data_IF_110023502688
#
_entry.id   IF_110023502688
#
_cell.length_a   1.000
_cell.length_b   1.000
_cell.length_c   1.000
_cell.angle_alpha   90.00
_cell.angle_beta   90.00
_cell.angle_gamma   90.00
#
_symmetry.space_group_name_H-M   'P 1'
#
loop_
_entity.id
_entity.type
_entity.pdbx_description
1 polymer ?
#
# COMPACT_ATOMS: atom_id res chain seq x y z
N UNK A 1 26.87 38.07 -43.69
CA UNK A 1 26.17 36.78 -43.26
C UNK A 1 26.34 37.29 -41.50
N UNK A 2 25.13 37.29 -41.19
CA UNK A 2 25.35 36.81 -39.41
C UNK A 2 24.11 35.85 -39.18
N UNK A 3 24.96 34.59 -38.38
CA UNK A 3 24.09 33.47 -37.90
C UNK A 3 24.39 33.72 -36.74
N UNK A 4 22.87 33.98 -36.08
CA UNK A 4 22.30 33.67 -35.21
C UNK A 4 22.15 32.48 -34.54
N UNK A 5 23.29 32.01 -33.75
CA UNK A 5 23.00 30.56 -33.00
C UNK A 5 22.06 30.79 -31.67
N UNK A 6 20.73 30.09 -31.90
CA UNK A 6 19.82 29.87 -30.89
C UNK A 6 20.38 29.00 -30.06
N UNK A 7 20.50 28.92 -28.91
CA UNK A 7 21.20 28.10 -27.74
C UNK A 7 19.64 27.82 -27.04
N UNK A 8 19.17 26.41 -27.23
CA UNK A 8 18.13 25.41 -26.83
C UNK A 8 19.12 25.57 -25.28
N UNK A 9 18.27 26.22 -23.97
CA UNK A 9 18.46 25.86 -22.61
C UNK A 9 17.82 24.66 -21.74
N UNK A 10 18.16 23.49 -21.89
CA UNK A 10 17.61 22.41 -21.52
C UNK A 10 17.43 22.50 -20.10
N UNK A 11 16.05 22.68 -19.27
CA UNK A 11 16.03 22.86 -17.63
C UNK A 11 16.01 21.58 -17.49
N UNK A 12 17.04 21.77 -16.00
CA UNK A 12 17.55 20.66 -15.46
C UNK A 12 16.28 20.60 -14.34
N UNK A 13 14.94 20.10 -14.46
CA UNK A 13 14.03 19.74 -13.70
C UNK A 13 14.00 18.61 -13.06
N UNK A 14 14.72 17.77 -13.12
CA UNK A 14 15.03 16.16 -13.17
C UNK A 14 15.68 16.05 -11.80
N UNK A 15 16.76 16.62 -11.63
CA UNK A 15 17.86 15.96 -10.57
C UNK A 15 17.54 16.89 -9.16
N UNK A 16 16.17 17.83 -8.63
CA UNK A 16 15.75 18.25 -7.19
C UNK A 16 15.03 17.42 -6.39
N UNK A 17 14.27 16.40 -7.35
CA UNK A 17 13.26 16.00 -6.73
C UNK A 17 13.56 14.54 -5.98
N UNK A 18 14.99 14.04 -6.11
CA UNK A 18 14.87 13.01 -5.45
C UNK A 18 15.98 12.72 -4.05
N UNK A 19 16.32 13.94 -3.34
CA UNK A 19 16.91 14.73 -2.54
C UNK A 19 15.43 14.78 -1.64
N UNK A 20 14.48 15.13 -1.78
CA UNK A 20 13.06 15.73 -0.84
C UNK A 20 12.13 13.88 -0.14
N UNK A 21 12.61 12.89 -0.53
CA UNK A 21 11.40 11.93 -0.52
C UNK A 21 12.26 10.99 0.69
N UNK A 22 13.42 11.25 0.81
CA UNK A 22 14.23 10.69 1.76
C UNK A 22 13.32 10.01 3.33
N UNK A 23 12.81 11.15 3.86
CA UNK A 23 12.51 11.00 5.05
C UNK A 23 10.78 9.79 4.56
N UNK A 24 10.09 10.26 3.27
CA UNK A 24 8.96 9.22 3.08
C UNK A 24 9.22 7.69 2.98
N UNK A 25 10.50 7.54 1.92
CA UNK A 25 11.29 6.12 1.70
C UNK A 25 11.85 6.00 3.13
N UNK A 26 12.57 6.45 3.95
CA UNK A 26 12.85 5.75 5.15
C UNK A 26 11.84 4.80 5.93
N UNK A 27 10.70 6.40 6.11
CA UNK A 27 9.45 5.73 6.87
C UNK A 27 8.43 4.32 6.22
N UNK A 28 8.74 4.50 4.96
CA UNK A 28 7.81 3.30 4.41
C UNK A 28 8.54 2.43 4.76
N UNK A 29 10.34 2.14 4.56
CA UNK A 29 10.76 0.93 4.77
C UNK A 29 10.88 0.43 6.23
N UNK A 30 10.86 1.13 6.88
CA UNK A 30 10.59 1.05 8.37
C UNK A 30 9.27 0.50 8.51
N UNK A 31 8.56 0.99 8.27
CA UNK A 31 6.89 0.39 8.59
C UNK A 31 6.93 -0.95 7.79
N UNK A 32 7.50 -1.25 6.95
CA UNK A 32 7.68 -2.36 6.28
C UNK A 32 7.98 -3.66 6.99
N UNK A 33 9.38 -3.11 7.38
CA UNK A 33 10.36 -3.93 8.49
C UNK A 33 9.55 -4.52 9.76
N UNK A 34 8.88 -3.29 10.42
CA UNK A 34 8.22 -3.51 11.62
C UNK A 34 7.20 -4.76 11.21
N UNK A 35 6.30 -4.74 10.22
CA UNK A 35 5.39 -5.85 9.72
C UNK A 35 6.32 -6.77 9.86
N UNK A 36 7.19 -6.55 8.90
CA UNK A 36 7.62 -8.07 8.29
C UNK A 36 8.49 -9.04 9.70
N UNK A 37 8.57 -8.51 10.66
CA UNK A 37 8.97 -8.47 11.82
C UNK A 37 8.09 -9.33 12.54
N UNK A 38 6.84 -8.89 12.55
CA UNK A 38 5.88 -9.62 13.67
C UNK A 38 5.64 -11.10 13.24
N UNK A 39 5.74 -11.04 11.26
CA UNK A 39 6.20 -12.32 10.41
C UNK A 39 6.57 -13.36 10.40
N UNK A 40 8.07 -12.50 11.12
CA UNK A 40 9.08 -13.73 11.01
C UNK A 40 9.68 -13.40 9.53
N UNK A 41 9.23 -12.68 8.75
CA UNK A 41 9.82 -12.61 7.60
C UNK A 41 11.48 -11.02 7.59
N UNK A 42 12.59 -11.62 6.67
CA UNK A 42 13.61 -10.75 6.89
C UNK A 42 13.30 -9.51 6.71
N UNK A 43 14.18 -8.20 6.75
CA UNK A 43 13.93 -6.98 6.50
C UNK A 43 14.16 -6.70 5.17
N UNK A 44 13.83 -5.83 4.60
CA UNK A 44 13.83 -5.44 3.28
C UNK A 44 14.98 -4.15 3.11
N UNK A 45 15.95 -4.34 2.48
CA UNK A 45 16.61 -3.29 1.78
C UNK A 45 15.97 -2.18 0.64
N UNK A 46 16.60 -0.46 0.78
CA UNK A 46 16.26 -0.02 0.48
C UNK A 46 17.11 -0.30 -1.46
N UNK A 47 16.49 -0.09 -2.13
CA UNK A 47 17.36 -0.41 -3.56
C UNK A 47 16.70 1.05 -4.34
N UNK A 48 17.38 1.64 -4.63
CA UNK A 48 18.04 3.50 -5.29
C UNK A 48 17.02 3.02 -6.72
N UNK A 49 17.59 2.07 -7.51
CA UNK A 49 17.21 1.55 -8.49
C UNK A 49 15.44 0.97 -8.42
N UNK A 50 15.17 0.36 -7.71
CA UNK A 50 13.91 0.43 -7.71
C UNK A 50 12.64 1.55 -7.54
N UNK A 51 13.52 2.40 -6.74
CA UNK A 51 12.84 3.80 -6.59
C UNK A 51 12.64 4.51 -7.22
N UNK A 52 13.79 4.62 -8.44
CA UNK A 52 13.69 5.43 -9.62
C UNK A 52 12.73 4.97 -10.75
N UNK A 53 12.17 3.15 -11.36
CA UNK A 53 11.32 2.54 -11.31
C UNK A 53 10.00 2.75 -11.02
N UNK A 54 9.95 3.13 -9.16
CA UNK A 54 8.34 3.45 -8.48
C UNK A 54 8.24 4.77 -8.92
N UNK A 55 9.11 5.61 -8.64
CA UNK A 55 8.81 7.13 -9.25
C UNK A 55 8.08 7.63 -10.50
N UNK A 56 9.33 6.99 -11.18
CA UNK A 56 8.52 7.12 -12.48
C UNK A 56 7.47 6.45 -13.25
N UNK A 57 6.64 5.32 -12.27
CA UNK A 57 5.45 4.80 -12.58
C UNK A 57 4.68 5.23 -11.89
N UNK A 58 4.45 6.15 -10.73
CA UNK A 58 4.00 7.05 -9.91
C UNK A 58 3.34 8.33 -10.39
N UNK A 59 4.76 8.84 -11.12
CA UNK A 59 4.49 9.89 -12.37
C UNK A 59 3.33 9.37 -13.31
N UNK A 60 3.53 8.58 -14.15
CA UNK A 60 3.05 8.02 -14.64
C UNK A 60 1.32 7.95 -14.89
N UNK A 61 1.05 7.28 -13.53
CA UNK A 61 -0.37 7.59 -12.70
C UNK A 61 -0.86 8.61 -12.20
N UNK A 62 -0.18 9.70 -12.05
CA UNK A 62 -0.79 11.02 -11.87
C UNK A 62 -0.78 11.81 -12.99
N UNK A 63 -0.67 11.39 -14.00
CA UNK A 63 -0.96 11.94 -15.37
C UNK A 63 -1.99 11.24 -16.50
N UNK A 64 -1.52 10.16 -16.36
CA UNK A 64 -2.73 8.85 -16.84
C UNK A 64 -3.69 8.72 -15.59
N UNK A 65 -5.11 9.21 -16.16
CA UNK A 65 -5.94 8.71 -14.92
C UNK A 65 -6.55 7.58 -14.90
N UNK A 66 -5.33 6.31 -15.23
CA UNK A 66 -5.45 4.93 -15.34
C UNK A 66 -4.57 4.44 -13.35
N UNK A 67 -5.47 3.33 -13.28
CA UNK A 67 -5.07 2.65 -12.14
C UNK A 67 -4.70 1.05 -12.28
N UNK A 68 -3.66 1.65 -12.60
CA UNK A 68 -2.79 -0.02 -13.15
C UNK A 68 -1.67 -0.28 -12.72
N UNK A 69 -1.39 -1.75 -12.61
CA UNK A 69 0.10 -2.83 -12.38
C UNK A 69 0.93 -1.84 -13.58
N UNK A 70 2.15 -1.50 -13.24
CA UNK A 70 3.21 -1.58 -14.37
C UNK A 70 3.51 -2.73 -15.01
N UNK A 71 4.34 -3.02 -16.20
CA UNK A 71 4.84 -4.19 -16.56
C UNK A 71 6.63 -3.85 -16.32
N UNK A 72 6.74 -3.51 -15.62
CA UNK A 72 8.15 -2.96 -15.32
C UNK A 72 9.13 -4.59 -14.63
N UNK A 73 10.29 -4.49 -15.62
CA UNK A 73 11.15 -5.17 -15.69
C UNK A 73 12.68 -4.98 -14.82
N UNK A 74 13.64 -5.27 -14.10
CA UNK A 74 14.97 -4.98 -14.50
C UNK A 74 15.88 -6.45 -14.38
N UNK A 75 16.75 -6.43 -15.46
CA UNK A 75 18.35 -7.38 -15.80
C UNK A 75 16.73 -8.58 -15.90
N UNK A 76 15.83 -8.83 -16.66
CA UNK A 76 15.01 -9.42 -16.92
C UNK A 76 13.99 -10.37 -16.32
N UNK A 77 14.06 -9.45 -14.80
CA UNK A 77 13.04 -10.09 -13.89
C UNK A 77 11.71 -9.13 -13.59
N UNK A 78 11.01 -9.79 -13.44
CA UNK A 78 9.50 -8.86 -12.86
C UNK A 78 9.64 -8.17 -11.56
N UNK A 79 9.13 -7.19 -11.60
CA UNK A 79 8.50 -6.28 -10.07
C UNK A 79 7.79 -6.84 -9.34
N UNK A 80 7.57 -7.06 -7.94
CA UNK A 80 6.52 -7.06 -7.09
C UNK A 80 6.04 -5.70 -7.34
N UNK A 81 4.90 -5.46 -6.66
CA UNK A 81 4.11 -4.00 -7.10
C UNK A 81 3.29 -4.15 -6.29
N UNK A 82 2.84 -3.10 -5.05
CA UNK A 82 2.00 -2.49 -4.84
C UNK A 82 1.76 -0.55 -5.12
N UNK A 83 0.33 -0.26 -5.00
CA UNK A 83 -0.06 0.88 -5.60
C UNK A 83 -0.85 1.37 -4.68
N UNK A 84 -0.71 2.79 -4.10
CA UNK A 84 -2.04 2.91 -3.38
C UNK A 84 -2.44 4.73 -3.50
N UNK A 85 -3.36 5.08 -3.23
CA UNK A 85 -3.73 6.12 -3.77
C UNK A 85 -4.91 7.42 -2.84
N UNK A 86 -4.71 8.02 -2.50
CA UNK A 86 -5.30 8.92 -1.64
C UNK A 86 -5.79 10.16 -2.13
N UNK A 87 -6.95 10.57 -2.24
CA UNK A 87 -7.15 11.74 -2.48
C UNK A 87 -7.19 13.23 -1.24
N UNK A 88 -6.79 14.25 -2.43
CA UNK A 88 -7.19 15.87 -1.08
C UNK A 88 -6.93 16.92 -2.03
N UNK A 89 -7.42 17.42 -1.90
CA UNK A 89 -7.83 19.34 -2.26
C UNK A 89 -7.06 20.23 -1.76
N UNK A 90 -6.22 19.86 -0.62
CA UNK A 90 -5.28 20.65 0.04
C UNK A 90 -3.67 20.23 -0.19
N UNK A 91 -3.19 20.99 -1.19
CA UNK A 91 -1.94 21.04 -1.69
C UNK A 91 -0.81 20.86 -0.68
N UNK A 92 -1.03 21.37 0.65
CA UNK A 92 -0.31 20.48 1.93
C UNK A 92 -0.13 19.29 2.42
N UNK A 93 -1.38 18.84 2.06
CA UNK A 93 -1.57 17.12 2.35
C UNK A 93 -0.95 16.39 1.61
N UNK A 94 -0.12 15.84 2.78
CA UNK A 94 0.29 13.98 2.31
C UNK A 94 -0.23 12.45 2.45
N UNK A 95 0.37 11.76 1.72
CA UNK A 95 0.36 10.51 2.02
C UNK A 95 1.58 9.82 2.89
N UNK A 96 1.51 9.70 4.05
CA UNK A 96 3.20 9.30 4.53
C UNK A 96 3.12 8.14 4.65
N UNK A 97 4.30 8.02 5.22
CA UNK A 97 4.75 6.28 4.56
C UNK A 97 4.33 5.34 4.97
N UNK A 98 3.98 5.45 7.00
CA UNK A 98 3.02 4.63 7.90
C UNK A 98 1.57 4.38 7.00
N UNK A 99 1.05 5.49 7.12
CA UNK A 99 -0.51 5.17 6.03
C UNK A 99 -0.36 4.66 4.83
N UNK A 100 0.35 4.81 4.35
CA UNK A 100 0.31 3.87 2.74
C UNK A 100 0.71 2.21 3.25
N UNK A 101 1.32 2.05 4.29
CA UNK A 101 2.51 0.71 4.69
C UNK A 101 1.02 0.01 5.47
N UNK A 102 0.02 0.82 6.42
CA UNK A 102 -0.54 0.48 7.33
C UNK A 102 -2.06 -0.06 6.69
N UNK A 103 -2.37 0.81 5.07
CA UNK A 103 -3.33 0.35 3.96
C UNK A 103 -2.85 -0.88 3.58
N UNK A 104 -1.70 -1.29 3.45
CA UNK A 104 -1.42 -1.98 2.57
C UNK A 104 -1.69 -3.52 3.53
N UNK A 105 -1.33 -3.31 4.23
CA UNK A 105 -1.26 -4.12 5.96
C UNK A 105 -2.42 -4.72 6.51
N UNK A 106 -3.58 -3.54 6.08
CA UNK A 106 -4.89 -4.00 7.28
C UNK A 106 -5.48 -5.10 6.07
N UNK A 107 -5.25 -5.26 4.53
CA UNK A 107 -5.39 -6.76 3.93
C UNK A 107 -5.67 -7.81 4.82
N UNK A 108 -4.60 -8.15 5.60
CA UNK A 108 -4.42 -9.09 6.40
C UNK A 108 -5.75 -9.79 7.21
N UNK A 109 -6.89 -8.96 6.90
CA UNK A 109 -8.40 -9.04 7.52
C UNK A 109 -9.18 -9.94 6.83
N UNK A 110 -8.45 -9.89 5.32
CA UNK A 110 -8.85 -10.37 4.48
C UNK A 110 -8.25 -11.74 4.08
N UNK A 111 -7.20 -12.11 4.00
CA UNK A 111 -6.14 -13.14 4.39
C UNK A 111 -6.89 -14.76 4.98
N UNK A 112 -5.88 -15.51 4.31
CA UNK A 112 -6.23 -16.84 5.08
C UNK A 112 -5.52 -17.67 5.09
N UNK A 113 -4.24 -17.57 6.58
CA UNK A 113 -3.19 -18.70 6.43
C UNK A 113 -2.85 -19.68 6.34
N UNK A 114 -2.12 -20.24 6.13
CA UNK A 114 -1.90 -21.87 5.76
C UNK A 114 -2.34 -22.47 4.62
N UNK A 115 -2.51 -21.33 3.25
CA UNK A 115 -2.95 -22.61 2.37
C UNK A 115 -2.73 -20.97 0.92
N UNK A 116 -3.18 -21.44 -0.50
CA UNK A 116 -2.93 -20.58 -1.40
C UNK A 116 -4.22 -20.13 -1.34
N UNK A 117 -4.32 -18.56 -1.28
CA UNK A 117 -5.63 -18.08 -1.49
C UNK A 117 -6.62 -17.64 -2.87
N UNK A 118 -7.62 -17.91 -2.83
CA UNK A 118 -8.46 -18.22 -3.30
C UNK A 118 -8.63 -16.63 -4.63
N UNK A 119 -7.67 -15.69 -4.45
CA UNK A 119 -7.94 -14.28 -4.99
C UNK A 119 -7.03 -13.82 -4.39
N UNK A 120 -6.27 -12.83 -5.16
CA UNK A 120 -5.58 -11.44 -4.79
C UNK A 120 -5.78 -10.35 -4.05
N UNK A 121 -7.36 -10.44 -3.78
CA UNK A 121 -7.43 -9.33 -2.44
C UNK A 121 -6.87 -9.07 -1.55
N UNK A 122 -6.41 -9.69 -0.99
CA UNK A 122 -5.12 -9.66 0.14
C UNK A 122 -3.49 -9.29 -0.97
N UNK A 123 -4.13 -8.99 -1.72
CA UNK A 123 -1.98 -9.10 -2.61
C UNK A 123 -1.14 -8.01 -2.28
N UNK A 124 -1.61 -6.91 -1.76
CA UNK A 124 -0.84 -6.09 -1.24
C UNK A 124 -0.60 -6.20 -0.06
N UNK A 125 -1.06 -6.87 0.71
CA UNK A 125 -0.72 -7.58 2.55
C UNK A 125 0.58 -8.56 2.14
N UNK A 126 -0.01 -9.32 1.38
CA UNK A 126 0.92 -11.16 1.34
C UNK A 126 2.24 -10.38 0.48
N UNK A 127 2.50 -9.17 -0.40
CA UNK A 127 3.63 -8.47 -1.08
C UNK A 127 3.89 -8.07 -0.04
N UNK A 128 3.75 -7.44 1.01
CA UNK A 128 4.40 -6.50 2.48
C UNK A 128 5.12 -7.54 3.14
N UNK A 129 4.42 -8.62 3.55
CA UNK A 129 5.38 -9.93 4.17
C UNK A 129 5.71 -10.60 3.58
N UNK A 130 5.40 -10.89 2.25
CA UNK A 130 6.65 -11.51 1.18
C UNK A 130 7.98 -12.02 1.71
N UNK A 131 8.33 -13.70 2.52
CA UNK A 131 9.45 -13.87 2.69
C UNK A 131 10.20 -13.59 1.48
N UNK A 132 9.96 -13.79 0.18
CA UNK A 132 10.89 -14.12 -0.90
C UNK A 132 11.62 -12.59 -1.21
N UNK A 133 10.78 -11.46 -0.77
CA UNK A 133 11.72 -10.44 -1.52
C UNK A 133 12.88 -9.75 -0.58
N UNK A 134 13.34 -9.18 -1.06
CA UNK A 134 14.62 -9.42 -0.37
C UNK A 134 15.13 -7.25 -0.47
N UNK A 135 14.62 -7.16 -1.55
CA UNK A 135 15.05 -5.47 -2.03
C UNK A 135 13.54 -4.80 -2.13
N UNK A 136 13.12 -3.13 -1.66
CA UNK A 136 11.94 -2.65 -2.00
C UNK A 136 12.68 -1.00 -2.53
N UNK A 137 12.07 -0.71 -2.99
CA UNK A 137 11.80 1.15 -3.69
C UNK A 137 10.72 1.46 -3.68
N UNK A 138 10.33 3.11 -3.57
CA UNK A 138 9.37 3.78 -3.57
C UNK A 138 9.46 4.47 -4.20
N UNK A 139 8.34 5.36 -4.90
CA UNK A 139 7.87 6.53 -5.30
C UNK A 139 6.29 7.23 -4.57
N UNK A 140 6.55 8.19 -5.39
CA UNK A 140 5.66 8.99 -5.17
C UNK A 140 5.12 10.21 -5.80
N UNK A 141 3.78 10.31 -6.38
CA UNK A 141 3.44 11.63 -6.99
C UNK A 141 2.11 12.42 -6.49
N UNK A 142 1.76 13.39 -7.23
CA UNK A 142 0.52 14.19 -7.16
C UNK A 142 0.54 14.09 -8.19
N UNK A 143 -1.45 13.72 -8.98
CA UNK A 143 -1.74 14.43 -9.96
C UNK A 143 -2.77 16.25 -10.06
N UNK A 144 -2.39 16.46 -10.87
CA UNK A 144 -3.19 17.82 -10.77
C UNK A 144 -4.64 18.19 -10.10
N UNK A 145 -5.22 16.99 -10.38
CA UNK A 145 -6.58 16.98 -9.94
C UNK A 145 -6.42 16.33 -8.08
N UNK A 146 -5.51 16.37 -7.92
CA UNK A 146 -5.14 16.48 -6.28
C UNK A 146 -5.27 14.62 -5.67
N UNK A 147 -4.88 13.83 -6.69
CA UNK A 147 -4.57 12.15 -6.09
C UNK A 147 -3.20 12.11 -5.80
N UNK A 148 -3.12 12.06 -4.64
CA UNK A 148 -1.90 11.30 -4.37
C UNK A 148 -1.40 10.01 -4.53
N UNK A 149 -0.52 9.18 -5.45
CA UNK A 149 -0.18 7.78 -5.92
C UNK A 149 1.13 7.87 -4.98
N UNK A 150 0.91 6.57 -4.61
CA UNK A 150 2.49 5.79 -3.84
C UNK A 150 2.41 4.14 -4.67
N UNK A 151 3.98 4.09 -5.57
CA UNK A 151 4.35 3.33 -5.76
C UNK A 151 5.10 2.10 -5.07
N UNK A 152 5.02 0.76 -4.63
CA UNK A 152 6.41 0.30 -3.72
C UNK A 152 6.64 -1.27 -5.07
N UNK A 153 7.94 -0.78 -5.25
CA UNK A 153 8.26 -1.93 -6.31
C UNK A 153 9.44 -3.04 -5.30
N UNK A 154 9.05 -4.01 -5.48
CA UNK A 154 9.63 -5.33 -4.74
C UNK A 154 10.55 -6.13 -5.35
N UNK A 155 11.56 -6.69 -5.15
CA UNK A 155 12.83 -7.91 -5.66
C UNK A 155 13.15 -8.54 -4.47
N UNK A 156 13.19 -9.75 -5.25
CA UNK A 156 12.84 -10.60 -6.41
C UNK A 156 10.86 -10.29 -6.10
N UNK A 157 9.73 -10.31 -6.93
CA UNK A 157 8.57 -10.32 -7.21
C UNK A 157 8.15 -11.06 -5.87
N UNK A 158 6.97 -11.02 -5.49
CA UNK A 158 6.08 -12.09 -4.11
C UNK A 158 4.60 -12.00 -4.67
N UNK A 159 3.91 -12.68 -4.45
CA UNK A 159 2.24 -13.52 -5.10
C UNK A 159 2.45 -14.44 -6.04
N UNK A 160 3.60 -15.03 -6.12
CA UNK A 160 4.01 -16.01 -6.76
C UNK A 160 2.86 -17.64 -6.64
N UNK A 161 2.11 -17.81 -7.33
CA UNK A 161 1.12 -18.88 -7.11
C UNK A 161 1.52 -19.76 -7.19
N UNK A 162 1.25 -20.64 -6.10
CA UNK A 162 1.65 -21.99 -5.66
C UNK A 162 2.75 -21.61 -4.06
N UNK A 163 3.29 -20.85 -3.67
CA UNK A 163 4.33 -20.34 -3.07
C UNK A 163 3.94 -19.28 -2.05
N UNK A 164 2.36 -19.74 -1.32
CA UNK A 164 2.16 -18.45 -0.63
C UNK A 164 2.51 -18.79 0.61
N UNK A 165 1.84 -20.11 1.22
CA UNK A 165 1.94 -21.39 1.94
C UNK A 165 3.59 -21.09 2.73
N UNK A 166 5.11 -20.79 1.86
CA UNK A 166 5.96 -20.69 2.42
C UNK A 166 6.31 -19.17 3.09
N UNK A 167 6.12 -18.35 2.00
CA UNK A 167 5.95 -17.13 2.08
C UNK A 167 5.40 -15.78 2.89
N UNK A 168 3.86 -15.93 3.06
CA UNK A 168 3.05 -15.47 3.89
C UNK A 168 2.66 -16.32 5.79
N UNK A 169 4.10 -16.25 6.07
CA UNK A 169 3.80 -16.97 7.57
C UNK A 169 2.07 -16.13 8.63
N UNK A 170 2.05 -16.59 9.37
CA UNK A 170 0.86 -15.77 10.59
C UNK A 170 1.89 -15.43 11.11
N UNK A 171 1.59 -14.18 11.93
CA UNK A 171 1.98 -13.19 12.83
C UNK A 171 2.40 -14.25 13.55
N UNK A 172 3.48 -14.13 14.58
CA UNK A 172 4.21 -14.78 15.76
C UNK A 172 4.12 -14.11 16.92
N UNK A 173 3.02 -14.80 18.30
CA UNK A 173 2.92 -14.15 19.56
C UNK A 173 4.34 -13.76 20.09
N UNK A 174 5.40 -14.07 19.53
CA UNK A 174 6.29 -13.77 20.26
C UNK A 174 7.22 -12.79 20.87
N UNK A 175 6.02 -11.77 20.70
CA UNK A 175 6.34 -10.33 20.87
C UNK A 175 5.73 -10.14 22.39
N UNK A 176 4.87 -11.20 22.82
CA UNK A 176 4.26 -10.97 24.22
C UNK A 176 5.29 -12.09 25.17
N UNK A 177 5.87 -11.28 26.19
CA UNK A 177 6.47 -12.01 27.19
C UNK A 177 5.82 -13.23 27.92
N UNK A 178 5.68 -14.57 28.04
CA UNK A 178 5.29 -15.46 28.49
C UNK A 178 5.06 -15.44 30.08
N UNK A 179 5.61 -14.47 30.72
CA UNK A 179 5.03 -14.21 31.96
C UNK A 179 3.68 -14.36 32.35
N UNK A 180 2.76 -14.09 31.68
CA UNK A 180 1.05 -13.67 31.92
C UNK A 180 0.25 -14.78 31.11
N UNK A 181 1.08 -15.85 30.71
CA UNK A 181 0.34 -17.31 30.21
C UNK A 181 0.05 -17.86 31.58
N UNK A 182 -0.49 -17.45 32.19
CA UNK A 182 -1.47 -18.55 33.28
C UNK A 182 -1.48 -19.89 32.92
N UNK A 183 -1.64 -21.01 33.12
CA UNK A 183 -1.92 -22.42 32.85
C UNK A 183 -3.58 -22.44 32.70
N UNK A 184 -3.71 -22.38 31.73
CA UNK A 184 -5.45 -22.67 30.85
C UNK A 184 -5.42 -23.20 29.92
N UNK A 185 -6.04 -24.63 29.98
CA UNK A 185 -6.44 -24.99 28.98
C UNK A 185 -7.13 -24.41 27.86
N UNK A 186 -6.87 -24.59 26.85
CA UNK A 186 -7.42 -24.30 25.82
C UNK A 186 -8.65 -25.57 25.14
N UNK A 187 -10.00 -25.17 25.49
CA UNK A 187 -11.41 -25.81 24.92
C UNK A 187 -12.06 -24.82 24.23
N UNK A 188 -12.22 -24.73 22.66
CA UNK A 188 -13.12 -24.70 21.70
C UNK A 188 -13.55 -23.14 21.81
N UNK A 189 -12.99 -22.62 20.62
CA UNK A 189 -14.39 -21.53 19.38
C UNK A 189 -14.36 -20.71 20.14
N UNK A 190 -13.91 -19.15 18.89
CA UNK A 190 -14.88 -17.38 19.41
C UNK A 190 -13.97 -17.44 19.75
N UNK A 191 -12.85 -16.35 18.68
CA UNK A 191 -12.37 -15.46 19.20
C UNK A 191 -13.29 -13.64 18.84
N UNK A 192 -14.04 -14.03 19.96
CA UNK A 192 -14.11 -12.26 20.18
C UNK A 192 -13.09 -11.91 21.52
N UNK A 193 -13.44 -10.89 21.50
CA UNK A 193 -12.94 -9.72 23.29
C UNK A 193 -11.72 -9.24 22.77
N UNK A 194 -11.37 -7.57 22.32
CA UNK A 194 -11.92 -6.55 23.44
C UNK A 194 -10.31 -6.46 23.97
N UNK A 195 -9.75 -5.08 23.45
CA UNK A 195 -9.50 -3.84 24.01
C UNK A 195 -8.68 -4.57 25.60
N UNK A 196 -7.14 -3.26 25.34
CA UNK A 196 -6.66 -2.77 26.38
C UNK A 196 -6.44 -0.98 25.68
N UNK A 197 -7.09 -0.18 26.44
CA UNK A 197 -6.95 1.06 26.03
C UNK A 197 -5.62 2.06 26.60
N UNK A 198 -5.17 2.62 25.92
CA UNK A 198 -3.99 3.40 26.39
C UNK A 198 -4.06 4.84 27.50
N UNK A 199 -3.86 4.22 28.78
CA UNK A 199 -4.59 5.62 29.31
C UNK A 199 -3.23 6.39 29.41
N UNK A 200 -3.60 7.74 28.62
CA UNK A 200 -2.84 8.94 28.83
C UNK A 200 -3.61 9.34 30.10
N UNK A 201 -2.04 10.22 31.19
CA UNK A 201 -2.77 10.52 32.79
C UNK A 201 -3.08 12.35 31.78
N UNK A 202 -4.35 12.71 32.32
CA UNK A 202 -4.64 14.04 32.25
C UNK A 202 -5.71 14.02 33.76
N UNK A 203 -5.74 14.73 34.72
CA UNK A 203 -6.43 15.60 35.54
C UNK A 203 -6.69 17.02 35.78
N UNK A 204 -7.82 16.98 35.70
CA UNK A 204 -8.56 18.00 36.22
C UNK A 204 -9.62 18.48 35.22
N UNK A 205 -10.92 18.51 35.72
CA UNK A 205 -12.25 19.14 34.37
C UNK A 205 -12.29 20.43 35.12
N UNK A 206 -13.00 20.89 33.53
CA UNK A 206 -13.84 22.21 34.10
C UNK A 206 -15.08 22.02 32.57
N UNK A 207 -16.10 22.94 33.49
CA UNK A 207 -17.53 23.06 33.22
C UNK A 207 -17.85 22.91 31.74
N UNK A 208 -19.16 22.19 31.36
CA UNK A 208 -19.60 22.36 30.04
C UNK A 208 -20.51 23.87 30.20
N UNK A 209 -20.61 24.58 28.96
CA UNK A 209 -22.24 24.89 28.18
C UNK A 209 -22.36 24.92 27.13
N UNK A 210 -23.28 25.20 26.32
CA UNK A 210 -23.68 24.38 25.48
C UNK A 210 -23.67 25.39 24.43
N UNK A 211 -23.48 25.12 22.70
CA UNK A 211 -23.74 26.43 21.53
C UNK A 211 -23.95 25.34 20.50
N UNK A 212 -24.98 25.19 20.21
CA UNK A 212 -25.73 24.76 19.09
C UNK A 212 -24.55 24.29 17.21
N UNK A 213 -25.30 23.37 16.82
CA UNK A 213 -26.03 22.70 15.69
C UNK A 213 -25.53 23.38 14.44
N UNK A 214 -25.04 23.19 13.58
CA UNK A 214 -25.60 23.12 12.30
C UNK A 214 -24.38 22.54 11.02
N UNK A 215 -24.24 21.82 10.56
CA UNK A 215 -24.55 21.31 8.76
C UNK A 215 -24.51 19.73 8.06
N UNK A 216 -25.46 19.26 8.20
CA UNK A 216 -25.16 17.78 7.68
C UNK A 216 -23.97 17.76 6.31
N UNK A 217 -23.60 16.63 5.79
CA UNK A 217 -23.21 16.01 5.35
C UNK A 217 -23.83 14.49 4.78
N UNK A 218 -24.11 14.83 3.42
CA UNK A 218 -24.84 13.32 3.17
C UNK A 218 -23.72 12.63 2.49
N UNK A 219 -23.75 11.25 3.16
CA UNK A 219 -23.56 9.73 3.14
C UNK A 219 -23.96 9.41 1.92
N UNK A 220 -23.86 9.99 0.84
CA UNK A 220 -24.47 8.40 -0.44
C UNK A 220 -23.54 8.91 -1.59
N UNK A 221 -22.66 8.64 -1.43
CA UNK A 221 -21.97 9.19 -3.36
C UNK A 221 -20.55 7.58 -3.62
N UNK A 222 -20.01 7.21 -2.41
CA UNK A 222 -19.31 6.80 -2.49
C UNK A 222 -19.21 5.15 -2.99
N UNK A 223 -20.54 4.27 -2.92
CA UNK A 223 -20.57 3.02 -3.24
C UNK A 223 -20.85 2.74 -4.46
N UNK A 224 -21.57 3.75 -5.52
CA UNK A 224 -22.04 3.72 -6.65
C UNK A 224 -21.01 3.16 -7.98
N UNK A 225 -19.98 3.69 -8.02
CA UNK A 225 -18.74 3.35 -8.70
C UNK A 225 -17.75 2.31 -8.95
N UNK A 226 -17.41 1.53 -7.62
CA UNK A 226 -17.63 0.15 -7.65
C UNK A 226 -18.40 -0.77 -8.28
N UNK A 227 -19.26 -1.02 -8.27
CA UNK A 227 -20.54 -1.50 -8.70
C UNK A 227 -20.56 -1.91 -10.54
N UNK A 228 -20.73 -0.40 -10.58
CA UNK A 228 -20.57 -0.77 -12.37
C UNK A 228 -19.45 -1.56 -13.53
N UNK A 229 -18.27 -1.28 -12.69
CA UNK A 229 -17.01 -2.06 -13.02
C UNK A 229 -17.34 -3.45 -12.84
N UNK A 230 -17.29 -3.95 -12.09
CA UNK A 230 -17.33 -4.89 -11.78
C UNK A 230 -18.78 -6.60 -12.99
N UNK A 231 -19.84 -5.28 -13.11
CA UNK A 231 -20.56 -5.86 -13.93
C UNK A 231 -20.19 -5.59 -15.49
N UNK A 232 -19.13 -4.85 -15.72
CA UNK A 232 -18.38 -4.85 -17.30
C UNK A 232 -17.52 -5.77 -17.61
N UNK A 233 -16.71 -6.01 -16.45
CA UNK A 233 -15.48 -6.90 -16.66
C UNK A 233 -15.89 -8.13 -16.79
N UNK A 234 -17.65 -8.76 -16.37
CA UNK A 234 -17.70 -9.70 -15.81
C UNK A 234 -18.83 -9.96 -17.56
N UNK A 235 -19.06 -9.09 -17.82
CA UNK A 235 -19.77 -9.46 -19.33
C UNK A 235 -18.87 -9.62 -20.32
N UNK A 236 -17.95 -8.72 -20.70
CA UNK A 236 -16.72 -9.40 -21.30
C UNK A 236 -15.39 -10.57 -21.23
N UNK A 237 -16.03 -10.85 -19.98
CA UNK A 237 -15.26 -12.54 -19.94
C UNK A 237 -16.25 -13.78 -20.05
N UNK A 238 -17.50 -13.55 -20.49
CA UNK A 238 -18.41 -14.02 -21.05
C UNK A 238 -18.60 -14.03 -22.54
N UNK A 239 -18.43 -12.81 -22.88
CA UNK A 239 -18.39 -12.89 -24.66
C UNK A 239 -17.06 -13.37 -25.44
N UNK A 240 -16.07 -13.33 -24.60
CA UNK A 240 -14.68 -14.31 -24.88
C UNK A 240 -15.14 -15.47 -24.87
N UNK A 241 -15.61 -16.07 -23.72
CA UNK A 241 -15.60 -17.50 -23.67
C UNK A 241 -16.44 -18.41 -24.76
N UNK A 242 -17.30 -17.18 -25.35
CA UNK A 242 -18.45 -17.81 -26.28
C UNK A 242 -17.85 -17.20 -27.96
N UNK A 243 -16.56 -17.27 -27.91
CA UNK A 243 -16.17 -16.90 -29.26
C UNK A 243 -15.30 -17.73 -29.54
N UNK A 244 -15.07 -18.81 -28.57
CA UNK A 244 -13.60 -19.66 -28.60
C UNK A 244 -14.22 -21.14 -28.36
N UNK A 245 -15.80 -21.50 -28.41
CA UNK A 245 -16.68 -22.76 -28.81
C UNK A 245 -17.16 -22.35 -30.23
N UNK A 246 -17.20 -22.06 -31.20
CA UNK A 246 -17.61 -22.32 -32.68
C UNK A 246 -16.76 -21.82 -33.63
#
# INVERSE_FOLDING_TARGET
MHSSGFRVQVRQTGIQNQRNDQPFTDEVIRCHNDYRQKHGAQPLRHSPELSTQAQRWAEVLAQTKTFKHSSASIRGESLGENIAMKWSSRPQDTYSGQEVTDQWYSEIKLYRFGGEPRNLSAGHFTQVVWKGSREIGVGKARSKDGKILVVANYRPAGNVIGRFSENVPAPSDRGIPRRLAGSGELKNGNYEMIILSWALPTRRPFKLSPFFYLFGIDLFGIAAENTEQYKIANTKDQAFKRKERL
#
